data_IF_245957203291
#
_entry.id   IF_245957203291
#
_cell.length_a   1.000
_cell.length_b   1.000
_cell.length_c   1.000
_cell.angle_alpha   90.00
_cell.angle_beta   90.00
_cell.angle_gamma   90.00
#
_symmetry.space_group_name_H-M   'P 1'
#
loop_
_entity.id
_entity.type
_entity.pdbx_description
1 polymer ?
#
# COMPACT_ATOMS: atom_id res chain seq x y z
N UNK A 1 -7.74 12.88 23.55
CA UNK A 1 -8.60 12.33 22.36
C UNK A 1 -7.55 11.68 21.05
N UNK A 2 -8.21 10.24 21.06
CA UNK A 2 -7.30 9.68 19.83
C UNK A 2 -7.60 10.23 18.47
N UNK A 3 -6.48 10.67 18.85
CA UNK A 3 -6.09 11.63 17.46
C UNK A 3 -6.55 10.99 15.82
N UNK A 4 -6.23 9.63 15.82
CA UNK A 4 -6.03 8.69 14.47
C UNK A 4 -7.98 8.19 14.24
N UNK A 5 -9.12 8.76 15.14
CA UNK A 5 -10.01 8.60 15.14
C UNK A 5 -10.80 9.69 15.49
N UNK A 6 -10.49 11.23 14.93
CA UNK A 6 -11.16 12.00 14.83
C UNK A 6 -12.29 12.09 13.39
N UNK A 7 -13.12 12.89 13.13
CA UNK A 7 -13.54 13.07 11.55
C UNK A 7 -12.88 13.71 10.61
N UNK A 8 -11.68 14.67 11.47
CA UNK A 8 -11.18 15.42 10.20
C UNK A 8 -9.70 14.44 9.92
N UNK A 9 -9.40 14.00 10.67
CA UNK A 9 -8.25 13.16 10.57
C UNK A 9 -8.71 11.92 9.54
N UNK A 10 -10.45 11.35 9.84
CA UNK A 10 -10.20 10.34 9.09
C UNK A 10 -10.73 10.97 7.43
N UNK A 11 -11.05 11.71 7.66
CA UNK A 11 -11.47 12.53 6.12
C UNK A 11 -9.87 12.76 5.51
N UNK A 12 -9.15 13.50 6.29
CA UNK A 12 -7.58 13.58 5.65
C UNK A 12 -6.89 12.33 5.19
N UNK A 13 -7.00 10.82 5.86
CA UNK A 13 -6.83 9.71 5.69
C UNK A 13 -7.48 9.30 4.62
N UNK A 14 -8.62 9.24 4.25
CA UNK A 14 -9.31 9.04 3.18
C UNK A 14 -9.30 9.39 1.59
N UNK A 15 -8.74 10.88 1.91
CA UNK A 15 -8.45 12.11 0.76
C UNK A 15 -6.85 11.71 0.72
N UNK A 16 -5.97 11.65 1.45
CA UNK A 16 -4.77 10.69 1.19
C UNK A 16 -5.08 9.34 0.11
N UNK A 17 -5.48 8.57 0.93
CA UNK A 17 -5.42 7.12 0.33
C UNK A 17 -6.17 6.99 -1.03
N UNK A 18 -6.97 7.89 -1.13
CA UNK A 18 -8.09 8.06 -2.69
C UNK A 18 -7.23 8.66 -3.61
N UNK A 19 -6.67 10.21 -3.10
CA UNK A 19 -5.54 10.52 -4.39
C UNK A 19 -4.24 9.32 -4.64
N UNK A 20 -3.73 8.50 -3.99
CA UNK A 20 -2.71 7.10 -3.74
C UNK A 20 -3.08 6.55 -4.85
N UNK A 21 -4.53 5.93 -4.91
CA UNK A 21 -5.06 5.08 -5.67
C UNK A 21 -5.16 5.57 -7.13
N UNK A 22 -5.44 7.12 -6.74
CA UNK A 22 -5.66 7.69 -8.25
C UNK A 22 -4.81 7.58 -8.92
N UNK A 23 -3.52 7.80 -8.41
CA UNK A 23 -1.83 7.75 -8.85
C UNK A 23 -1.30 6.49 -8.87
N UNK A 24 -1.85 5.19 -8.73
CA UNK A 24 -1.52 3.86 -8.74
C UNK A 24 -1.98 3.22 -10.07
N UNK A 25 -3.52 3.86 -10.53
CA UNK A 25 -4.81 3.48 -11.22
C UNK A 25 -4.18 3.55 -12.54
N UNK A 26 -3.87 5.31 -12.65
CA UNK A 26 -3.08 6.03 -13.68
C UNK A 26 -1.70 5.71 -14.35
N UNK A 27 -0.64 5.27 -13.44
CA UNK A 27 0.21 4.27 -13.21
C UNK A 27 0.03 2.70 -14.19
N UNK A 28 -0.90 2.40 -13.82
CA UNK A 28 -1.13 0.53 -14.36
C UNK A 28 -1.35 1.02 -15.83
N UNK A 29 -2.69 2.08 -15.70
CA UNK A 29 -3.10 2.22 -17.53
C UNK A 29 -2.22 2.45 -18.44
N UNK A 30 -0.99 3.10 -17.82
CA UNK A 30 0.66 3.77 -18.57
C UNK A 30 0.65 2.85 -19.23
N UNK A 31 1.25 1.90 -18.11
CA UNK A 31 2.47 0.57 -18.60
C UNK A 31 1.44 -0.40 -18.97
N UNK A 32 0.10 -0.62 -18.96
CA UNK A 32 -0.59 -1.55 -19.89
C UNK A 32 -0.43 -0.80 -21.53
N UNK A 33 -0.83 0.35 -21.66
CA UNK A 33 -0.49 1.30 -23.00
C UNK A 33 0.47 1.29 -23.63
N UNK A 34 1.49 0.83 -22.56
CA UNK A 34 2.81 0.91 -22.87
C UNK A 34 3.27 -0.60 -23.46
N UNK A 35 3.03 -1.91 -22.52
CA UNK A 35 3.13 -3.21 -22.99
C UNK A 35 2.44 -3.21 -24.10
N UNK A 36 0.84 -2.79 -24.07
CA UNK A 36 0.38 -3.13 -25.54
C UNK A 36 0.74 -2.74 -26.77
N UNK A 37 1.55 -1.36 -26.91
CA UNK A 37 1.73 -1.32 -27.89
C UNK A 37 2.97 -1.39 -28.47
N UNK A 38 4.03 -2.39 -27.37
CA UNK A 38 5.25 -2.88 -27.83
C UNK A 38 5.21 -4.48 -28.38
N UNK A 39 4.21 -4.78 -27.84
CA UNK A 39 3.75 -6.26 -28.19
C UNK A 39 2.85 -6.73 -29.37
N UNK A 40 1.45 -5.46 -29.19
CA UNK A 40 0.85 -5.66 -30.07
C UNK A 40 -0.26 -6.79 -29.58
N UNK A 41 0.02 -7.38 -28.51
CA UNK A 41 -0.58 -8.80 -28.15
C UNK A 41 -1.62 -7.97 -26.49
N UNK A 42 -2.89 -8.45 -27.03
CA UNK A 42 -3.80 -8.33 -25.24
C UNK A 42 -3.56 -8.89 -24.26
N UNK A 43 -2.64 -10.38 -24.52
CA UNK A 43 -2.38 -10.86 -23.15
C UNK A 43 -0.87 -10.37 -22.76
N UNK A 44 -0.21 -9.19 -23.03
CA UNK A 44 0.76 -8.12 -22.36
C UNK A 44 0.01 -7.51 -21.43
N UNK A 45 -1.24 -7.41 -21.06
CA UNK A 45 -1.49 -6.94 -20.50
C UNK A 45 -2.20 -7.31 -19.14
N UNK A 46 -2.38 -8.64 -18.92
CA UNK A 46 -3.02 -9.19 -18.46
C UNK A 46 -2.42 -9.70 -16.72
N UNK A 47 -0.92 -9.10 -16.61
CA UNK A 47 -0.32 -8.65 -15.65
C UNK A 47 -0.34 -7.58 -14.99
N UNK A 48 -0.83 -6.61 -15.43
CA UNK A 48 -1.45 -4.71 -14.84
C UNK A 48 -3.34 -5.18 -14.54
N UNK A 49 -3.67 -5.86 -15.61
CA UNK A 49 -4.90 -6.14 -15.19
C UNK A 49 -5.21 -6.90 -13.51
N UNK A 50 -4.19 -8.08 -13.14
CA UNK A 50 -4.35 -8.71 -11.79
C UNK A 50 -3.64 -8.13 -11.08
N UNK A 51 -2.71 -6.98 -11.43
CA UNK A 51 -2.28 -5.96 -10.32
C UNK A 51 -3.17 -4.81 -10.20
N UNK A 52 -4.10 -4.59 -11.00
CA UNK A 52 -5.05 -3.10 -10.93
C UNK A 52 -6.38 -3.90 -10.10
N UNK A 53 -6.53 -5.12 -9.96
CA UNK A 53 -7.16 -6.05 -9.01
C UNK A 53 -6.94 -5.99 -7.90
N UNK A 54 -6.11 -6.31 -7.34
CA UNK A 54 -5.08 -6.39 -6.57
C UNK A 54 -5.28 -4.77 -5.33
N UNK A 55 -5.22 -3.91 -6.14
CA UNK A 55 -5.01 -2.26 -6.00
C UNK A 55 -6.64 -2.24 -5.39
N UNK A 56 -7.55 -2.61 -6.45
CA UNK A 56 -8.87 -1.66 -5.93
C UNK A 56 -9.41 -2.90 -4.49
N UNK A 57 -8.74 -4.15 -4.51
CA UNK A 57 -8.92 -5.01 -3.21
C UNK A 57 -8.41 -4.08 -1.77
N UNK A 58 -6.73 -3.42 -2.26
CA UNK A 58 -6.21 -2.85 -0.96
C UNK A 58 -7.15 -2.24 -1.07
N UNK A 59 -7.39 -1.30 -1.55
CA UNK A 59 -8.45 0.18 -1.64
C UNK A 59 -9.41 0.04 -1.26
N UNK A 60 -10.33 -1.09 -1.29
CA UNK A 60 -11.54 -0.92 -0.73
C UNK A 60 -11.42 -1.75 1.16
N UNK A 61 -10.40 -2.27 1.27
CA UNK A 61 -9.92 -3.11 2.12
C UNK A 61 -9.56 -1.53 3.49
N UNK A 62 -9.03 -0.73 3.08
CA UNK A 62 -8.25 0.82 3.59
C UNK A 62 -9.73 1.51 4.06
N UNK A 63 -10.78 1.63 2.40
CA UNK A 63 -11.50 3.08 2.77
C UNK A 63 -12.71 2.16 3.30
N UNK A 64 -12.85 0.74 3.86
CA UNK A 64 -13.72 -0.02 4.70
C UNK A 64 -13.18 0.15 6.01
N UNK A 65 -12.51 0.13 6.40
CA UNK A 65 -11.47 0.42 7.70
C UNK A 65 -11.32 1.42 8.86
N UNK A 66 -11.45 2.03 10.05
CA UNK A 66 -10.95 2.90 10.45
C UNK A 66 -9.47 3.00 10.37
N UNK A 67 -8.48 4.45 10.41
CA UNK A 67 -7.82 4.47 10.14
C UNK A 67 -6.23 3.63 10.89
N UNK A 68 -6.94 3.58 12.11
CA UNK A 68 -6.18 3.10 13.45
C UNK A 68 -5.67 1.51 13.14
N UNK A 69 -7.44 0.59 12.27
CA UNK A 69 -7.30 -0.67 12.06
C UNK A 69 -5.86 -0.78 11.18
N UNK A 70 -6.17 0.06 9.78
CA UNK A 70 -4.84 0.32 8.93
C UNK A 70 -3.74 0.03 9.37
N UNK A 71 -3.61 1.40 10.30
CA UNK A 71 -1.99 1.53 10.56
C UNK A 71 -1.42 0.19 11.47
N UNK A 72 -2.27 0.05 12.49
CA UNK A 72 -1.90 -1.02 13.27
C UNK A 72 -1.44 -2.64 12.28
N UNK A 73 -2.06 -2.53 11.35
CA UNK A 73 -2.18 -3.71 10.34
C UNK A 73 -0.55 -3.50 10.08
N UNK A 74 -0.36 -1.94 9.17
CA UNK A 74 1.27 -1.71 8.80
C UNK A 74 2.07 -1.88 9.59
N UNK A 75 1.82 -1.33 11.00
CA UNK A 75 3.02 -1.35 11.87
C UNK A 75 3.29 -2.70 12.37
N UNK A 76 2.46 -3.55 12.96
CA UNK A 76 2.77 -5.13 13.16
C UNK A 76 4.34 -5.50 12.31
N UNK A 77 4.06 -6.29 10.58
CA UNK A 77 5.18 -6.31 10.36
C UNK A 77 6.33 -5.85 10.29
N UNK A 78 6.53 -4.00 10.21
CA UNK A 78 7.52 -3.34 10.46
C UNK A 78 8.10 -3.59 11.62
N UNK A 79 7.68 -3.20 12.84
CA UNK A 79 7.90 -3.43 13.85
C UNK A 79 8.71 -5.33 14.15
N UNK A 80 8.14 -6.43 13.40
CA UNK A 80 8.74 -7.42 13.42
C UNK A 80 10.03 -7.41 12.90
N UNK A 81 10.02 -6.33 11.52
CA UNK A 81 11.12 -6.51 10.87
C UNK A 81 12.25 -5.67 11.84
N UNK A 82 12.01 -5.07 11.94
CA UNK A 82 12.89 -4.40 13.02
C UNK A 82 12.86 -5.21 14.06
N UNK A 83 12.22 -5.63 15.07
CA UNK A 83 13.05 -6.27 15.97
C UNK A 83 13.72 -7.48 15.39
N UNK A 84 14.01 -7.99 14.00
CA UNK A 84 14.89 -8.98 13.57
C UNK A 84 16.25 -8.33 13.77
N UNK A 85 16.46 -6.59 13.16
CA UNK A 85 17.39 -6.17 13.16
C UNK A 85 18.07 -5.93 14.01
N UNK A 86 17.16 -5.34 15.26
CA UNK A 86 17.97 -5.58 16.52
C UNK A 86 18.56 -6.39 17.23
N UNK A 87 17.79 -7.63 17.24
CA UNK A 87 18.33 -8.96 17.54
C UNK A 87 19.55 -9.45 16.83
N UNK A 88 19.47 -9.18 15.57
CA UNK A 88 20.91 -9.08 14.59
C UNK A 88 21.65 -8.26 15.45
N UNK A 89 21.67 -7.18 15.29
CA UNK A 89 22.71 -6.43 15.56
C UNK A 89 23.24 -5.93 17.28
N UNK A 90 22.20 -6.95 17.77
CA UNK A 90 22.78 -6.89 19.42
C UNK A 90 23.81 -8.17 18.97
N UNK A 91 23.63 -9.53 18.65
CA UNK A 91 24.11 -10.29 18.33
C UNK A 91 25.68 -10.17 17.60
N UNK A 92 25.59 -9.06 17.11
CA UNK A 92 27.03 -8.60 16.71
C UNK A 92 27.89 -7.81 17.92
N UNK A 93 27.07 -7.62 18.90
CA UNK A 93 27.86 -6.98 19.91
C UNK A 93 27.62 -5.32 19.92
N UNK A 94 27.07 -4.89 19.00
CA UNK A 94 26.94 -3.08 18.74
C UNK A 94 26.11 -2.81 20.00
N UNK A 95 26.40 -1.69 20.82
CA UNK A 95 25.42 -0.87 21.75
C UNK A 95 24.26 -0.26 21.28
N UNK A 96 22.60 -0.88 21.40
CA UNK A 96 21.77 -0.33 20.90
C UNK A 96 20.83 -0.11 21.84
#
# INVERSE_FOLDING_TARGET
MDFLNTDFFNFIWKLLVTLGFIGLSTGLVRSAAESLKRTGKWTSVLDEIAVGILIIFVYIIIMTNPASTVFEFVKKPLVFLWDIVLNLLRQVGMPI
#
